data_IF_989509000035
#
_entry.id   IF_989509000035
#
_cell.length_a   1.000
_cell.length_b   1.000
_cell.length_c   1.000
_cell.angle_alpha   90.00
_cell.angle_beta   90.00
_cell.angle_gamma   90.00
#
_symmetry.space_group_name_H-M   'P 1'
#
loop_
_entity.id
_entity.type
_entity.pdbx_description
1 polymer ?
#
# COMPACT_ATOMS: atom_id res chain seq x y z
N UNK A 1 -37.53 7.23 23.64
CA UNK A 1 -37.05 5.80 23.39
C UNK A 1 -36.19 6.05 22.54
N UNK A 2 -34.77 5.47 22.37
CA UNK A 2 -33.46 5.33 21.76
C UNK A 2 -33.09 3.73 21.03
N UNK A 3 -32.44 3.79 20.22
CA UNK A 3 -31.64 2.24 20.11
C UNK A 3 -30.72 1.72 21.56
N UNK A 4 -30.82 0.53 21.31
CA UNK A 4 -30.64 -0.60 22.41
C UNK A 4 -29.33 -1.18 21.82
N UNK A 5 -28.54 -1.01 22.99
CA UNK A 5 -27.25 -2.16 22.44
C UNK A 5 -27.74 -3.55 22.44
N UNK A 6 -27.54 -4.59 21.24
CA UNK A 6 -27.83 -5.73 21.16
C UNK A 6 -28.94 -5.96 20.39
N UNK A 7 -29.50 -5.37 19.73
CA UNK A 7 -30.87 -5.19 19.35
C UNK A 7 -30.53 -4.43 17.65
N UNK A 8 -30.88 -5.48 16.25
CA UNK A 8 -30.59 -5.23 15.17
C UNK A 8 -32.00 -3.99 14.56
N UNK A 9 -31.83 -3.42 13.77
CA UNK A 9 -32.71 -2.38 13.56
C UNK A 9 -32.44 -1.98 12.04
N UNK A 10 -33.19 -1.89 11.17
CA UNK A 10 -33.30 -2.02 9.38
C UNK A 10 -33.55 -0.60 9.36
N UNK A 11 -32.61 0.00 8.56
CA UNK A 11 -33.43 1.37 8.04
C UNK A 11 -33.16 1.19 6.10
N UNK A 12 -34.46 1.92 5.59
CA UNK A 12 -33.96 2.37 4.39
C UNK A 12 -33.95 3.47 3.71
N UNK A 13 -32.85 3.85 2.86
CA UNK A 13 -33.04 5.48 2.46
C UNK A 13 -33.05 5.29 0.88
N UNK A 14 -33.94 5.94 0.58
CA UNK A 14 -34.06 6.61 -0.83
C UNK A 14 -33.78 7.99 -1.28
N UNK A 15 -32.70 7.90 -2.51
CA UNK A 15 -32.09 9.27 -2.87
C UNK A 15 -32.08 9.02 -3.62
N UNK A 16 -31.79 10.54 -4.68
CA UNK A 16 -31.91 10.23 -6.04
C UNK A 16 -31.06 11.57 -6.19
N UNK A 17 -30.22 12.03 -7.38
CA UNK A 17 -29.89 13.40 -7.67
C UNK A 17 -28.23 12.96 -8.84
N UNK A 18 -28.19 14.24 -9.38
CA UNK A 18 -27.77 14.60 -10.42
C UNK A 18 -25.59 14.97 -9.87
N UNK A 19 -25.20 13.98 -9.21
CA UNK A 19 -23.76 14.39 -7.96
C UNK A 19 -22.82 15.33 -8.83
N UNK A 20 -22.05 16.52 -8.28
CA UNK A 20 -21.26 16.95 -8.97
C UNK A 20 -19.72 16.58 -9.21
N UNK A 21 -19.86 16.08 -10.12
CA UNK A 21 -18.31 15.40 -10.65
C UNK A 21 -17.11 16.38 -10.28
N UNK A 22 -16.60 15.64 -8.96
CA UNK A 22 -14.97 16.88 -8.59
C UNK A 22 -13.71 15.99 -8.33
N UNK A 23 -13.10 15.84 -10.11
CA UNK A 23 -11.77 15.44 -9.73
C UNK A 23 -11.97 14.02 -10.23
N UNK A 24 -10.71 13.33 -9.81
CA UNK A 24 -10.85 12.41 -9.51
C UNK A 24 -11.14 11.28 -8.14
N UNK A 25 -11.17 12.26 -7.38
CA UNK A 25 -12.24 11.65 -6.02
C UNK A 25 -13.32 12.51 -5.72
N UNK A 26 -14.36 11.98 -6.17
CA UNK A 26 -15.61 12.79 -6.31
C UNK A 26 -17.02 11.35 -5.93
N UNK A 27 -16.95 10.66 -5.37
CA UNK A 27 -17.70 10.00 -5.13
C UNK A 27 -18.35 9.21 -6.23
N UNK A 28 -19.20 9.10 -6.92
CA UNK A 28 -19.86 8.58 -8.32
C UNK A 28 -19.96 10.08 -9.67
N UNK A 29 -19.11 9.45 -10.59
CA UNK A 29 -18.97 10.55 -11.75
C UNK A 29 -19.79 9.61 -13.12
N UNK A 30 -20.69 11.03 -13.67
CA UNK A 30 -21.35 10.48 -14.96
C UNK A 30 -20.52 11.41 -15.94
N UNK A 31 -19.57 10.51 -17.06
CA UNK A 31 -19.02 10.75 -18.17
C UNK A 31 -19.16 10.01 -19.46
N UNK A 32 -18.36 10.19 -20.20
CA UNK A 32 -18.43 9.62 -21.48
C UNK A 32 -17.21 9.04 -21.97
N UNK A 33 -17.14 8.26 -22.65
CA UNK A 33 -15.94 7.29 -22.96
C UNK A 33 -15.26 7.90 -24.42
N UNK A 34 -14.57 7.53 -24.82
CA UNK A 34 -13.73 8.58 -26.19
C UNK A 34 -14.48 7.87 -27.23
N UNK A 35 -15.44 7.13 -27.27
CA UNK A 35 -15.96 6.76 -27.99
C UNK A 35 -17.81 7.82 -28.19
N UNK A 36 -18.16 8.42 -27.14
CA UNK A 36 -19.23 9.19 -27.00
C UNK A 36 -20.17 8.58 -25.68
N UNK A 37 -20.00 7.64 -25.51
CA UNK A 37 -20.89 6.35 -24.47
C UNK A 37 -20.69 6.79 -23.13
N UNK A 38 -21.87 6.30 -22.45
CA UNK A 38 -21.30 6.40 -20.78
C UNK A 38 -20.62 5.51 -20.06
N UNK A 39 -19.55 6.48 -19.17
CA UNK A 39 -18.79 5.82 -18.31
C UNK A 39 -18.69 6.58 -17.46
N UNK A 40 -19.34 5.39 -16.24
CA UNK A 40 -19.54 5.60 -14.75
C UNK A 40 -18.67 5.50 -14.11
N UNK A 41 -18.48 5.62 -13.12
CA UNK A 41 -17.36 5.18 -12.10
C UNK A 41 -17.39 5.79 -11.01
N UNK A 42 -16.84 4.61 -9.79
CA UNK A 42 -16.96 5.49 -8.33
C UNK A 42 -15.28 5.75 -7.84
N UNK A 43 -14.76 6.81 -7.36
CA UNK A 43 -13.46 6.78 -6.68
C UNK A 43 -13.87 7.88 -5.24
N UNK A 44 -13.84 7.56 -4.46
CA UNK A 44 -14.16 8.35 -3.09
C UNK A 44 -12.92 8.12 -1.69
N UNK A 45 -12.07 7.37 -1.87
CA UNK A 45 -11.07 6.96 -0.61
C UNK A 45 -10.58 9.40 -0.25
N UNK A 46 -10.41 9.57 0.46
CA UNK A 46 -10.69 10.70 1.04
C UNK A 46 -11.76 11.76 1.22
N UNK A 47 -12.48 11.97 0.27
CA UNK A 47 -13.65 12.77 1.03
C UNK A 47 -15.17 11.65 1.86
N UNK A 48 -14.77 10.56 0.86
CA UNK A 48 -15.69 9.31 1.52
C UNK A 48 -16.83 8.80 0.87
N UNK A 49 -17.02 8.05 1.40
CA UNK A 49 -18.05 7.04 0.44
C UNK A 49 -19.53 7.62 0.78
N UNK A 50 -19.66 8.59 2.10
CA UNK A 50 -20.87 9.46 1.78
C UNK A 50 -21.31 10.46 0.79
N UNK A 51 -20.24 10.80 0.06
CA UNK A 51 -20.70 11.97 -0.68
C UNK A 51 -21.70 11.32 -2.22
N UNK A 52 -21.59 9.72 -2.00
CA UNK A 52 -23.08 9.40 -3.02
C UNK A 52 -24.00 8.07 -2.78
N UNK A 53 -23.32 7.60 -1.59
CA UNK A 53 -24.34 7.09 -1.16
C UNK A 53 -24.74 7.19 0.55
N UNK A 54 -25.65 7.29 1.58
CA UNK A 54 -26.30 6.77 2.53
C UNK A 54 -24.95 5.70 3.46
N UNK A 55 -24.38 6.47 4.22
CA UNK A 55 -22.99 5.24 5.17
C UNK A 55 -22.64 6.03 6.37
N UNK A 56 -22.59 4.55 7.03
CA UNK A 56 -22.01 4.98 8.30
C UNK A 56 -20.17 5.30 8.10
N UNK A 57 -19.60 6.59 7.12
CA UNK A 57 -18.26 6.45 6.29
C UNK A 57 -17.13 6.80 7.66
N UNK A 58 -16.76 5.89 7.95
CA UNK A 58 -15.87 5.90 9.01
C UNK A 58 -14.66 4.56 9.19
N UNK A 59 -14.35 4.79 9.09
CA UNK A 59 -12.96 3.62 8.42
C UNK A 59 -12.80 2.61 8.87
N UNK A 60 -13.25 2.30 10.36
CA UNK A 60 -13.62 1.01 10.94
C UNK A 60 -14.62 0.52 10.81
N UNK A 61 -15.52 1.02 9.90
CA UNK A 61 -17.14 0.76 9.76
C UNK A 61 -17.45 -0.71 8.76
N UNK A 62 -16.72 -1.29 8.40
CA UNK A 62 -16.95 -2.55 8.04
C UNK A 62 -18.06 -3.85 7.75
N UNK A 63 -19.01 -3.97 7.00
CA UNK A 63 -19.71 -4.46 6.77
C UNK A 63 -19.82 -6.07 6.83
N UNK A 64 -20.41 -6.98 7.34
CA UNK A 64 -20.05 -8.43 6.88
C UNK A 64 -20.03 -8.82 5.71
N UNK A 65 -20.66 -8.38 4.75
CA UNK A 65 -20.85 -8.88 3.61
C UNK A 65 -22.46 -7.64 3.10
N UNK A 66 -22.35 -7.56 1.47
CA UNK A 66 -22.69 -6.88 0.51
C UNK A 66 -23.72 -7.56 -0.25
N UNK A 67 -24.77 -7.04 -0.59
CA UNK A 67 -25.17 -7.16 -2.05
C UNK A 67 -25.33 -5.56 -2.90
N UNK A 68 -25.39 -6.16 -3.95
CA UNK A 68 -25.11 -4.77 -4.99
C UNK A 68 -26.16 -4.88 -6.35
N UNK A 69 -27.08 -4.45 -6.56
CA UNK A 69 -27.92 -4.31 -7.37
C UNK A 69 -27.88 -3.15 -8.23
N UNK A 70 -27.59 -2.93 -9.42
CA UNK A 70 -27.08 -1.75 -10.89
C UNK A 70 -28.05 -1.75 -12.03
N UNK A 71 -28.89 -1.33 -12.11
CA UNK A 71 -29.48 -1.42 -13.07
C UNK A 71 -28.96 0.05 -14.14
N UNK A 72 -28.90 -0.33 -15.53
CA UNK A 72 -27.97 0.50 -16.74
C UNK A 72 -28.68 0.21 -17.90
N UNK A 73 -28.46 1.28 -18.43
CA UNK A 73 -29.13 1.18 -19.95
C UNK A 73 -28.75 -0.09 -20.40
N UNK A 74 -29.39 -0.58 -21.50
CA UNK A 74 -28.93 -1.85 -21.63
C UNK A 74 -27.78 -1.43 -23.08
N UNK A 75 -27.04 -2.35 -23.44
CA UNK A 75 -25.89 -2.68 -23.88
C UNK A 75 -24.44 -2.01 -22.60
N UNK A 76 -24.74 -1.48 -21.97
CA UNK A 76 -23.56 -1.32 -20.98
C UNK A 76 -23.27 -2.37 -19.66
N UNK A 77 -22.54 -2.34 -19.22
CA UNK A 77 -22.13 -3.65 -18.22
C UNK A 77 -21.56 -2.54 -17.47
N UNK A 78 -22.29 -3.30 -15.76
CA UNK A 78 -21.99 -2.36 -14.71
C UNK A 78 -20.66 -3.79 -13.95
N UNK A 79 -19.85 -3.47 -13.61
CA UNK A 79 -18.68 -3.80 -12.60
C UNK A 79 -18.43 -3.67 -11.32
N UNK A 80 -19.03 -3.96 -10.35
CA UNK A 80 -19.00 -4.32 -9.06
C UNK A 80 -17.64 -5.22 -8.12
N UNK A 81 -17.71 -4.93 -6.87
CA UNK A 81 -16.74 -5.82 -6.18
C UNK A 81 -18.34 -6.59 -5.60
N UNK A 82 -17.19 -7.93 -5.36
CA UNK A 82 -18.37 -9.43 -5.09
C UNK A 82 -17.74 -9.95 -6.15
N UNK A 83 -18.50 -11.33 -5.89
CA UNK A 83 -18.97 -12.12 -6.76
C UNK A 83 -20.19 -12.12 -8.06
N UNK A 84 -20.00 -11.82 -8.99
CA UNK A 84 -20.70 -12.03 -10.27
C UNK A 84 -22.31 -12.66 -10.05
N UNK A 85 -23.34 -12.63 -9.25
CA UNK A 85 -24.46 -13.17 -9.22
C UNK A 85 -25.47 -12.96 -10.75
N UNK A 86 -25.07 -12.96 -11.51
CA UNK A 86 -25.75 -12.51 -13.07
C UNK A 86 -26.63 -11.43 -13.53
N UNK A 87 -27.01 -11.36 -14.44
CA UNK A 87 -27.67 -10.30 -15.38
C UNK A 87 -28.97 -10.55 -15.69
N UNK A 88 -30.32 -9.72 -15.62
CA UNK A 88 -31.20 -9.86 -16.10
C UNK A 88 -31.85 -8.57 -16.47
N UNK A 89 -32.54 -8.43 -17.84
CA UNK A 89 -32.65 -7.67 -18.92
C UNK A 89 -34.60 -7.34 -18.26
N UNK A 90 -34.23 -5.93 -18.00
CA UNK A 90 -36.08 -5.53 -17.41
C UNK A 90 -37.25 -5.77 -18.40
N UNK A 91 -36.70 -5.59 -19.47
CA UNK A 91 -37.67 -5.02 -20.73
C UNK A 91 -38.23 -3.41 -20.60
N UNK A 92 -37.75 -2.45 -19.96
CA UNK A 92 -38.15 -1.16 -19.99
C UNK A 92 -36.68 -0.80 -20.54
N UNK A 93 -35.59 -1.31 -21.44
CA UNK A 93 -34.50 -0.66 -21.45
C UNK A 93 -33.28 -0.69 -20.71
N UNK A 94 -33.63 -1.18 -19.36
CA UNK A 94 -32.34 -1.33 -18.44
C UNK A 94 -32.20 -2.87 -18.27
N UNK A 95 -31.12 -3.16 -18.29
CA UNK A 95 -30.22 -4.31 -17.62
C UNK A 95 -29.60 -4.49 -15.99
N UNK A 96 -30.11 -5.06 -15.15
CA UNK A 96 -30.46 -5.43 -13.87
C UNK A 96 -29.07 -6.24 -13.68
N UNK A 97 -27.66 -5.54 -12.96
CA UNK A 97 -26.73 -6.46 -12.68
C UNK A 97 -27.00 -6.65 -11.13
N UNK A 98 -26.11 -7.57 -11.09
CA UNK A 98 -26.16 -8.20 -9.28
C UNK A 98 -25.08 -9.23 -8.83
N UNK A 99 -24.14 -8.36 -7.83
CA UNK A 99 -23.06 -8.49 -7.32
C UNK A 99 -23.01 -9.15 -5.53
N UNK A 100 -22.46 -9.65 -4.89
CA UNK A 100 -22.56 -10.39 -3.59
C UNK A 100 -20.79 -10.18 -2.71
N UNK A 101 -20.52 -9.49 -2.11
CA UNK A 101 -19.65 -9.23 -1.57
C UNK A 101 -19.78 -10.28 -0.70
N UNK A 102 -18.67 -11.24 -0.51
CA UNK A 102 -18.84 -12.21 0.76
C UNK A 102 -18.16 -12.08 1.86
N UNK A 103 -17.15 -10.61 1.78
CA UNK A 103 -16.26 -10.52 2.94
C UNK A 103 -16.23 -9.04 3.19
N UNK A 104 -15.91 -9.07 4.60
CA UNK A 104 -16.12 -7.60 5.23
C UNK A 104 -15.43 -6.67 3.71
N UNK A 105 -16.48 -5.51 3.99
CA UNK A 105 -15.82 -4.06 3.16
C UNK A 105 -15.98 -2.81 3.92
N UNK A 106 -14.72 -2.19 3.56
CA UNK A 106 -14.70 -0.89 3.47
C UNK A 106 -15.92 -0.30 2.94
N UNK A 107 -16.83 1.00 3.57
CA UNK A 107 -17.27 1.89 2.52
C UNK A 107 -16.91 2.23 1.59
N UNK A 108 -15.89 3.09 1.85
CA UNK A 108 -14.87 3.87 0.83
C UNK A 108 -14.20 2.65 -0.70
N UNK A 109 -14.10 1.70 -0.26
CA UNK A 109 -13.98 0.10 -1.29
C UNK A 109 -15.14 -0.29 -2.13
N UNK A 110 -16.71 0.33 -1.71
CA UNK A 110 -17.90 0.01 -2.68
C UNK A 110 -17.65 0.54 -3.64
N UNK A 111 -17.48 -0.01 -4.89
CA UNK A 111 -17.47 0.57 -6.20
C UNK A 111 -18.70 0.11 -7.33
N UNK A 112 -18.79 1.03 -7.88
CA UNK A 112 -19.40 0.85 -9.08
C UNK A 112 -18.93 1.48 -10.59
N UNK A 113 -18.91 1.13 -11.22
CA UNK A 113 -17.89 1.04 -12.99
C UNK A 113 -19.41 0.66 -13.86
N UNK A 114 -19.76 1.23 -14.67
CA UNK A 114 -20.15 1.39 -15.93
C UNK A 114 -19.79 1.48 -17.14
N UNK A 115 -19.50 0.77 -18.11
CA UNK A 115 -19.28 0.99 -19.54
C UNK A 115 -19.26 -0.01 -20.48
N UNK A 116 -19.15 0.62 -21.93
CA UNK A 116 -19.78 -0.55 -22.80
C UNK A 116 -18.34 -1.63 -22.92
N UNK A 117 -18.37 -2.21 -21.37
CA UNK A 117 -16.97 -2.96 -21.51
C UNK A 117 -17.48 -4.08 -21.79
N UNK A 118 -16.29 -4.96 -22.81
CA UNK A 118 -15.72 -6.18 -23.40
C UNK A 118 -15.33 -6.79 -21.87
N UNK A 119 -15.24 -8.09 -22.06
CA UNK A 119 -15.09 -8.70 -21.13
C UNK A 119 -14.28 -10.22 -21.40
N UNK A 120 -13.11 -10.60 -20.44
CA UNK A 120 -12.00 -11.26 -20.78
C UNK A 120 -11.27 -12.05 -19.25
N UNK A 121 -11.20 -13.14 -19.77
CA UNK A 121 -10.84 -14.13 -18.05
C UNK A 121 -9.85 -14.73 -18.22
N UNK A 122 -8.98 -15.18 -17.00
CA UNK A 122 -8.16 -16.26 -16.48
C UNK A 122 -8.25 -16.44 -15.34
N UNK A 123 -7.44 -17.41 -15.22
CA UNK A 123 -7.62 -18.72 -13.72
C UNK A 123 -6.00 -18.40 -13.08
N UNK A 124 -6.12 -18.98 -11.88
CA UNK A 124 -4.70 -18.78 -10.99
C UNK A 124 -5.58 -20.30 -10.22
N UNK A 125 -5.09 -21.36 -10.61
CA UNK A 125 -6.15 -22.51 -9.92
C UNK A 125 -7.46 -22.46 -9.64
N UNK A 126 -8.16 -21.80 -8.86
CA UNK A 126 -9.38 -21.92 -8.59
C UNK A 126 -9.94 -20.39 -8.64
N UNK A 127 -9.06 -19.41 -8.55
CA UNK A 127 -9.25 -17.88 -8.42
C UNK A 127 -9.70 -17.82 -9.80
N UNK A 128 -10.83 -17.65 -10.12
CA UNK A 128 -10.94 -16.16 -11.26
C UNK A 128 -10.32 -15.07 -11.46
N UNK A 129 -9.83 -14.72 -12.27
CA UNK A 129 -9.39 -13.51 -12.66
C UNK A 129 -10.50 -12.82 -13.82
N UNK A 130 -10.93 -11.72 -13.69
CA UNK A 130 -12.35 -11.26 -14.78
C UNK A 130 -11.43 -10.15 -15.08
N UNK A 131 -11.51 -9.26 -16.67
CA UNK A 131 -10.71 -8.64 -16.64
C UNK A 131 -12.07 -7.94 -17.59
N UNK A 132 -12.26 -6.67 -17.53
CA UNK A 132 -12.65 -5.73 -18.19
C UNK A 132 -11.91 -4.03 -18.86
N UNK A 133 -12.56 -4.63 -20.13
CA UNK A 133 -11.92 -2.80 -20.90
C UNK A 133 -12.83 -2.40 -21.92
N UNK A 134 -12.89 -1.54 -22.25
CA UNK A 134 -13.69 -0.64 -22.99
C UNK A 134 -13.19 -1.37 -24.68
N UNK A 135 -13.71 -1.51 -25.54
CA UNK A 135 -13.88 -2.52 -26.97
C UNK A 135 -12.63 -1.85 -27.84
N UNK A 136 -12.22 -0.50 -27.68
CA UNK A 136 -10.92 0.12 -28.14
C UNK A 136 -9.52 -0.16 -27.65
N UNK A 137 -9.92 -0.77 -26.53
CA UNK A 137 -8.49 -1.15 -25.67
C UNK A 137 -8.38 -2.43 -25.40
N UNK A 138 -9.52 -3.75 -25.44
CA UNK A 138 -9.35 -4.96 -25.40
C UNK A 138 -7.82 -5.39 -25.99
N UNK A 139 -7.27 -4.75 -26.93
CA UNK A 139 -6.20 -5.87 -27.26
C UNK A 139 -4.91 -5.50 -26.66
N UNK A 140 -5.05 -4.44 -26.54
CA UNK A 140 -3.78 -3.43 -25.09
C UNK A 140 -4.45 -4.25 -23.66
N UNK A 141 -5.87 -4.26 -23.58
CA UNK A 141 -5.84 -4.85 -22.15
C UNK A 141 -4.93 -6.15 -22.10
N UNK A 142 -5.36 -7.02 -23.31
CA UNK A 142 -5.02 -8.39 -22.75
C UNK A 142 -3.43 -8.68 -22.66
N UNK A 143 -2.89 -7.61 -23.29
CA UNK A 143 -1.74 -7.74 -23.35
C UNK A 143 -1.19 -6.89 -21.75
N UNK A 144 -1.24 -6.02 -21.38
CA UNK A 144 -0.73 -5.75 -20.10
C UNK A 144 -1.79 -6.38 -19.09
N UNK A 145 -2.90 -6.40 -18.83
CA UNK A 145 -3.48 -7.54 -17.80
C UNK A 145 -2.74 -8.82 -17.65
N UNK A 146 -1.98 -9.22 -18.39
CA UNK A 146 -1.43 -10.73 -18.21
C UNK A 146 -0.25 -10.63 -17.18
N UNK A 147 0.07 -9.60 -16.83
CA UNK A 147 0.98 -8.84 -15.77
C UNK A 147 -0.11 -9.24 -14.07
N UNK A 148 -1.50 -9.81 -14.20
CA UNK A 148 -2.26 -9.78 -12.91
C UNK A 148 -1.88 -11.49 -12.91
N UNK A 149 -1.68 -12.13 -13.46
CA UNK A 149 -1.30 -13.78 -12.73
C UNK A 149 0.36 -13.96 -12.20
N UNK A 150 1.08 -13.16 -12.95
CA UNK A 150 2.46 -13.62 -11.91
C UNK A 150 2.40 -13.06 -10.98
N UNK A 151 1.43 -11.39 -10.91
CA UNK A 151 1.98 -10.80 -9.83
C UNK A 151 0.73 -11.13 -8.56
N UNK A 152 -0.30 -12.11 -8.82
CA UNK A 152 -0.69 -13.14 -7.99
C UNK A 152 0.18 -14.04 -7.39
N UNK A 153 0.71 -14.92 -8.05
CA UNK A 153 1.46 -15.59 -7.60
C UNK A 153 2.87 -15.14 -6.72
N UNK A 154 3.43 -14.29 -6.95
CA UNK A 154 4.67 -13.58 -6.68
C UNK A 154 3.65 -12.74 -5.05
N UNK A 155 2.54 -12.17 -4.97
CA UNK A 155 2.05 -11.93 -3.26
C UNK A 155 1.58 -13.65 -3.00
N UNK A 156 0.91 -14.58 -3.63
CA UNK A 156 0.54 -15.39 -2.88
C UNK A 156 1.73 -16.45 -2.24
N UNK A 157 3.03 -16.13 -3.11
CA UNK A 157 4.07 -16.44 -2.38
C UNK A 157 4.46 -16.23 -0.65
N UNK A 158 4.19 -14.92 -0.67
CA UNK A 158 4.65 -14.42 0.88
C UNK A 158 3.31 -14.62 1.59
N UNK A 159 1.81 -14.38 1.55
CA UNK A 159 0.89 -14.13 1.92
C UNK A 159 -0.01 -15.41 2.06
N UNK A 160 0.18 -16.50 1.36
CA UNK A 160 -0.43 -17.57 0.96
C UNK A 160 -1.91 -17.03 0.10
N UNK A 161 -2.82 -17.87 -0.03
CA UNK A 161 -3.99 -17.56 -1.07
C UNK A 161 -4.59 -16.24 -1.13
N UNK A 162 -4.93 -15.54 -2.01
CA UNK A 162 -5.20 -14.70 -2.78
C UNK A 162 -6.98 -14.04 -1.30
N UNK A 163 -7.35 -13.39 -0.49
CA UNK A 163 -7.81 -12.80 0.20
C UNK A 163 -9.67 -12.97 0.19
N UNK A 164 -9.72 -12.77 -1.30
CA UNK A 164 -11.10 -12.75 -1.85
C UNK A 164 -11.60 -13.72 -2.39
N UNK A 165 -11.23 -15.02 -2.26
CA UNK A 165 -11.29 -16.15 -3.70
C UNK A 165 -12.94 -16.42 -3.63
N UNK A 166 -13.61 -16.29 -3.17
CA UNK A 166 -15.26 -16.24 -3.22
C UNK A 166 -15.83 -15.08 -3.95
N UNK A 167 -14.80 -14.17 -4.08
CA UNK A 167 -15.41 -13.03 -5.06
C UNK A 167 -14.70 -12.84 -6.04
N UNK A 168 -13.34 -13.41 -6.20
CA UNK A 168 -12.81 -13.00 -7.50
C UNK A 168 -11.87 -11.86 -7.96
N UNK A 169 -10.99 -11.85 -8.32
CA UNK A 169 -10.41 -10.72 -8.67
C UNK A 169 -10.60 -9.83 -10.21
N UNK A 170 -10.54 -8.85 -9.77
CA UNK A 170 -10.64 -8.02 -11.16
C UNK A 170 -10.12 -6.93 -11.19
N UNK A 171 -9.80 -6.92 -12.77
CA UNK A 171 -9.09 -5.61 -13.63
C UNK A 171 -10.27 -4.75 -14.08
N UNK A 172 -10.36 -3.47 -13.85
CA UNK A 172 -11.83 -2.70 -14.35
C UNK A 172 -10.86 -1.33 -15.40
N UNK A 173 -11.10 -1.33 -16.25
CA UNK A 173 -10.29 0.09 -16.81
C UNK A 173 -11.71 1.23 -16.48
N UNK A 174 -10.68 2.31 -16.04
CA UNK A 174 -11.56 3.58 -15.50
C UNK A 174 -10.82 4.81 -16.18
N UNK A 175 -10.78 5.86 -16.27
CA UNK A 175 -10.43 7.15 -16.88
C UNK A 175 -9.36 7.71 -15.95
N UNK A 176 -9.11 7.25 -14.85
CA UNK A 176 -8.00 7.68 -13.63
C UNK A 176 -6.65 6.90 -13.18
N UNK A 177 -6.24 7.05 -12.92
CA UNK A 177 -4.38 6.35 -12.58
C UNK A 177 -5.11 5.11 -12.01
N UNK A 178 -6.47 4.75 -11.34
CA UNK A 178 -6.23 3.79 -10.89
C UNK A 178 -7.04 3.47 -9.64
N UNK A 179 -7.49 2.70 -8.27
CA UNK A 179 -7.88 2.82 -7.49
C UNK A 179 -8.18 1.48 -6.60
N UNK A 180 -8.08 0.88 -5.59
CA UNK A 180 -7.22 -0.34 -4.77
C UNK A 180 -9.32 -0.78 -4.39
N UNK A 181 -10.22 -0.28 -5.26
CA UNK A 181 -11.57 -0.85 -4.69
C UNK A 181 -11.75 -2.51 -4.57
N UNK A 182 -11.68 -3.24 -3.37
CA UNK A 182 -11.68 -4.52 -2.88
C UNK A 182 -12.30 -5.72 -4.22
N UNK A 183 -11.50 -6.49 -4.44
CA UNK A 183 -12.11 -7.52 -5.56
C UNK A 183 -12.80 -6.61 -7.17
N UNK A 184 -12.31 -5.40 -7.21
CA UNK A 184 -13.02 -4.63 -8.01
C UNK A 184 -11.80 -3.37 -8.82
N UNK A 185 -10.45 -4.02 -8.77
CA UNK A 185 -9.42 -2.76 -8.74
C UNK A 185 -9.76 -2.26 -9.77
N UNK A 186 -9.66 -1.28 -9.57
CA UNK A 186 -9.64 0.08 -11.26
C UNK A 186 -8.00 0.05 -11.65
N UNK A 187 -8.11 0.47 -12.73
CA UNK A 187 -7.32 0.47 -13.98
C UNK A 187 -7.16 1.60 -15.18
N UNK A 188 -5.97 2.41 -14.98
CA UNK A 188 -6.50 3.79 -15.84
C UNK A 188 -4.18 4.45 -16.20
N UNK A 189 -3.77 2.92 -16.66
CA UNK A 189 -2.45 3.30 -16.77
C UNK A 189 -1.98 3.20 -17.74
N UNK A 190 -2.75 3.47 -18.87
CA UNK A 190 -2.65 3.67 -20.39
C UNK A 190 -2.24 2.74 -21.25
N UNK A 191 -2.28 1.69 -20.38
CA UNK A 191 -1.47 0.20 -21.00
C UNK A 191 0.01 0.29 -21.18
N UNK A 192 0.31 0.58 -20.45
CA UNK A 192 1.71 1.17 -20.55
C UNK A 192 2.68 0.35 -18.60
N UNK A 193 4.45 0.01 -19.62
CA UNK A 193 4.95 -0.25 -17.65
C UNK A 193 5.06 1.00 -17.23
N UNK A 194 5.85 1.05 -15.99
CA UNK A 194 6.40 2.29 -15.26
C UNK A 194 4.26 2.71 -14.79
N UNK A 195 4.79 4.55 -14.22
CA UNK A 195 3.63 5.10 -14.33
C UNK A 195 3.34 6.02 -15.32
N UNK A 196 2.68 5.70 -16.03
CA UNK A 196 2.02 6.53 -17.23
C UNK A 196 3.30 6.37 -18.42
N UNK A 197 4.24 5.47 -18.77
CA UNK A 197 5.23 5.29 -19.66
C UNK A 197 6.53 5.69 -19.05
N UNK A 198 6.42 5.95 -17.59
CA UNK A 198 7.26 6.89 -17.06
C UNK A 198 8.14 5.82 -15.89
N UNK A 199 9.53 6.03 -15.78
CA UNK A 199 10.61 5.71 -14.87
C UNK A 199 9.93 6.57 -13.67
N UNK A 200 8.91 6.29 -12.82
CA UNK A 200 9.05 7.21 -11.26
C UNK A 200 9.74 6.98 -10.56
N UNK A 201 10.40 6.24 -10.11
CA UNK A 201 11.74 5.49 -9.27
C UNK A 201 12.69 6.65 -9.68
N UNK A 202 12.83 6.95 -11.20
CA UNK A 202 14.10 7.15 -11.68
C UNK A 202 15.74 6.00 -11.36
N UNK A 203 15.43 4.83 -11.30
CA UNK A 203 16.51 3.80 -11.64
C UNK A 203 16.40 2.75 -12.32
N UNK A 204 15.54 2.85 -13.39
CA UNK A 204 15.44 2.02 -13.98
C UNK A 204 14.19 0.81 -14.36
N UNK A 205 13.93 0.28 -12.48
CA UNK A 205 13.63 -1.10 -12.58
C UNK A 205 11.71 -0.93 -12.36
N UNK A 206 11.31 0.59 -12.45
CA UNK A 206 10.01 0.40 -12.49
C UNK A 206 9.37 0.65 -13.92
N UNK A 207 10.20 0.52 -14.82
CA UNK A 207 9.67 0.45 -16.45
C UNK A 207 9.67 -1.02 -16.97
N UNK A 208 9.91 -1.95 -15.83
CA UNK A 208 9.81 -3.69 -16.00
C UNK A 208 8.46 -4.43 -15.63
N UNK A 209 7.78 -3.35 -15.15
CA UNK A 209 5.90 -3.82 -14.92
C UNK A 209 5.27 -2.72 -15.26
N UNK A 210 4.23 -2.93 -14.95
CA UNK A 210 2.98 -1.77 -14.62
C UNK A 210 3.12 -1.58 -13.46
N UNK A 211 3.12 -0.14 -12.98
CA UNK A 211 2.69 0.14 -11.57
C UNK A 211 1.55 0.07 -11.05
N UNK A 212 0.63 0.87 -11.70
CA UNK A 212 -0.76 0.05 -11.37
C UNK A 212 -1.08 -1.01 -10.79
N UNK A 213 -0.98 -1.72 -11.89
CA UNK A 213 -1.31 -3.23 -11.89
C UNK A 213 -1.15 -3.77 -10.14
N UNK A 214 0.43 -3.96 -10.12
CA UNK A 214 1.28 -4.04 -8.96
C UNK A 214 0.96 -3.35 -7.78
N UNK A 215 0.51 -2.13 -7.49
CA UNK A 215 0.21 -1.28 -6.14
C UNK A 215 -1.49 -1.59 -5.88
N UNK A 216 -1.85 -1.30 -7.04
CA UNK A 216 -3.64 -1.32 -6.76
C UNK A 216 -4.09 -3.06 -6.29
N UNK A 217 -3.32 -3.33 -6.70
CA UNK A 217 -3.73 -4.75 -6.13
C UNK A 217 -3.34 -5.57 -5.10
N UNK A 218 -2.05 -4.63 -4.88
CA UNK A 218 -1.43 -4.87 -3.32
C UNK A 218 -1.63 -4.79 -2.09
N UNK A 219 -3.12 -3.51 -2.11
CA UNK A 219 -3.91 -3.43 -1.57
C UNK A 219 -4.75 -4.18 -1.05
N UNK A 220 -5.03 -5.33 -2.31
CA UNK A 220 -5.84 -6.12 -1.63
C UNK A 220 -5.70 -7.37 -0.26
N UNK A 221 -4.19 -7.11 0.11
CA UNK A 221 -3.67 -7.79 1.04
C UNK A 221 -3.20 -6.78 1.88
N UNK A 222 -3.47 -5.50 2.02
CA UNK A 222 -2.92 -3.93 2.89
C UNK A 222 -3.88 -2.78 2.34
N UNK A 223 -4.86 -2.57 3.06
CA UNK A 223 -5.77 -1.74 2.64
C UNK A 223 -6.76 -2.28 2.82
N UNK A 224 -7.35 -3.50 2.31
CA UNK A 224 -8.77 -4.05 2.08
C UNK A 224 -8.44 -5.38 3.18
N UNK A 225 -7.80 -6.07 2.99
CA UNK A 225 -7.84 -7.34 4.14
C UNK A 225 -7.27 -7.13 5.24
N UNK A 226 -6.14 -6.26 5.24
CA UNK A 226 -5.34 -5.57 6.70
C UNK A 226 -5.98 -3.98 6.05
N UNK A 227 -6.65 -3.34 7.01
CA UNK A 227 -7.32 -1.96 7.25
C UNK A 227 -7.09 -1.19 8.75
N UNK A 228 -6.51 -0.15 7.97
CA UNK A 228 -6.28 0.92 9.03
C UNK A 228 -7.57 1.61 9.76
N UNK A 229 -7.57 1.42 10.77
CA UNK A 229 -8.78 2.07 11.63
C UNK A 229 -9.12 3.25 12.04
N UNK A 230 -8.43 4.05 11.29
CA UNK A 230 -8.64 5.63 11.17
C UNK A 230 -7.67 6.18 10.14
N UNK A 231 -8.00 6.93 9.38
CA UNK A 231 -7.08 7.73 7.84
C UNK A 231 -5.72 8.30 8.76
N UNK A 232 -5.44 8.47 10.04
CA UNK A 232 -4.25 8.69 10.74
C UNK A 232 -2.79 7.47 10.24
N UNK A 233 -3.30 6.78 10.20
CA UNK A 233 -2.63 5.27 10.45
C UNK A 233 -2.33 4.42 8.76
N UNK A 234 -3.28 5.47 7.52
CA UNK A 234 -3.31 5.28 6.17
C UNK A 234 -1.76 4.98 5.59
N UNK A 235 -0.45 5.01 6.18
CA UNK A 235 0.83 4.69 5.76
C UNK A 235 0.67 2.73 5.61
N UNK A 236 -0.62 1.88 7.19
CA UNK A 236 -0.44 0.79 6.88
C UNK A 236 -1.15 0.13 5.90
N UNK A 237 -2.11 1.12 4.50
CA UNK A 237 -2.47 0.77 3.67
C UNK A 237 -1.14 1.08 2.53
N UNK A 238 -0.60 2.32 2.67
CA UNK A 238 0.22 2.73 1.56
C UNK A 238 1.70 2.70 1.60
N UNK A 239 2.11 2.73 3.06
CA UNK A 239 3.41 1.82 2.86
C UNK A 239 3.96 0.60 2.92
N UNK A 240 2.72 -0.21 3.34
CA UNK A 240 2.74 -1.51 3.00
C UNK A 240 2.53 -1.83 1.85
N UNK A 241 1.94 -1.34 1.02
CA UNK A 241 1.63 -1.96 -0.45
C UNK A 241 2.78 -1.28 -1.03
N UNK A 242 3.09 -0.20 -0.91
CA UNK A 242 4.65 0.31 -1.60
C UNK A 242 5.87 -0.83 -1.21
N UNK A 243 5.95 -1.36 0.36
CA UNK A 243 6.79 -2.43 0.15
C UNK A 243 6.85 -3.44 -0.69
N UNK A 244 5.23 -4.10 -1.16
CA UNK A 244 4.90 -5.17 -1.37
C UNK A 244 5.61 -4.97 -2.83
N UNK A 245 5.74 -3.48 -3.92
CA UNK A 245 6.32 -3.56 -4.90
C UNK A 245 8.07 -3.92 -4.77
N UNK A 246 8.60 -3.46 -3.73
CA UNK A 246 9.43 -4.33 -3.34
C UNK A 246 10.17 -5.70 -3.96
N UNK A 247 8.73 -6.55 -3.05
CA UNK A 247 9.17 -7.68 -2.68
C UNK A 247 8.18 -8.54 -4.04
N UNK A 248 7.71 -7.48 -5.23
CA UNK A 248 6.97 -8.07 -6.13
C UNK A 248 8.75 -8.07 -7.29
N UNK A 249 9.21 -7.15 -6.82
CA UNK A 249 10.73 -6.71 -7.83
C UNK A 249 11.66 -7.95 -7.30
N UNK A 250 12.03 -8.22 -6.08
CA UNK A 250 12.44 -9.01 -5.51
C UNK A 250 12.18 -10.80 -6.18
N UNK A 251 10.86 -10.73 -5.75
CA UNK A 251 10.73 -12.11 -6.83
C UNK A 251 10.98 -12.61 -7.79
N UNK A 252 10.04 -11.47 -8.97
CA UNK A 252 10.32 -11.65 -10.54
C UNK A 252 11.72 -11.28 -10.72
N UNK A 253 12.54 -9.93 -10.29
CA UNK A 253 13.69 -9.65 -10.93
C UNK A 253 15.26 -9.95 -10.16
N UNK A 254 14.82 -10.04 -8.62
CA UNK A 254 16.02 -10.41 -7.85
C UNK A 254 16.44 -9.23 -6.91
N UNK A 255 17.04 -9.74 -5.98
CA UNK A 255 17.61 -8.82 -4.61
C UNK A 255 18.12 -7.83 -5.38
N UNK A 256 19.31 -7.53 -6.10
CA UNK A 256 19.54 -6.22 -6.73
C UNK A 256 19.03 -5.42 -7.25
N UNK A 257 17.89 -6.05 -8.08
CA UNK A 257 16.73 -4.75 -8.47
C UNK A 257 15.89 -4.53 -7.32
N UNK A 258 15.40 -5.19 -6.57
CA UNK A 258 14.70 -4.74 -5.56
C UNK A 258 15.28 -4.07 -4.60
N UNK A 259 16.61 -4.32 -4.53
CA UNK A 259 17.22 -3.20 -3.56
C UNK A 259 17.61 -1.93 -4.69
N UNK A 260 17.67 -1.52 -5.53
CA UNK A 260 17.37 -0.50 -6.32
C UNK A 260 16.48 0.24 -6.47
N UNK A 261 15.13 -0.27 -6.78
CA UNK A 261 14.27 -0.02 -6.53
C UNK A 261 13.66 1.29 -5.67
N UNK A 262 13.71 -0.06 -4.73
CA UNK A 262 13.10 0.66 -2.45
C UNK A 262 14.29 1.85 -2.41
N UNK A 263 15.52 1.65 -3.27
CA UNK A 263 16.53 3.15 -2.57
C UNK A 263 16.09 4.00 -3.44
N UNK A 264 15.51 3.95 -4.00
CA UNK A 264 15.13 4.55 -5.30
C UNK A 264 13.94 6.09 -5.01
N UNK A 265 13.43 5.57 -3.91
CA UNK A 265 12.10 5.77 -3.07
C UNK A 265 12.77 6.76 -1.97
N UNK A 266 13.94 7.08 -1.72
CA UNK A 266 14.47 8.07 -0.91
C UNK A 266 14.14 9.78 -1.43
N UNK A 267 14.63 9.66 -2.50
CA UNK A 267 14.19 11.21 -3.71
C UNK A 267 13.17 11.57 -3.32
N UNK A 268 11.92 10.73 -3.37
CA UNK A 268 10.60 10.75 -3.24
C UNK A 268 10.23 11.30 -1.62
N UNK A 269 11.13 11.04 -0.48
CA UNK A 269 10.71 11.56 1.07
C UNK A 269 10.86 13.02 1.20
N UNK A 270 10.26 13.58 1.30
CA UNK A 270 10.42 14.87 1.75
C UNK A 270 10.56 15.23 3.64
N UNK A 271 10.44 14.44 4.53
CA UNK A 271 10.40 14.26 6.06
C UNK A 271 10.47 16.35 6.17
N UNK A 272 9.04 16.20 6.18
CA UNK A 272 8.25 17.75 6.09
C UNK A 272 7.39 17.68 7.61
N UNK A 273 6.98 16.77 7.59
CA UNK A 273 5.80 16.08 8.93
C UNK A 273 5.84 14.32 9.01
N UNK A 274 5.54 14.41 10.16
CA UNK A 274 4.84 13.16 10.71
C UNK A 274 4.27 12.24 9.79
N UNK A 275 4.40 11.07 9.31
CA UNK A 275 3.42 10.23 8.52
C UNK A 275 2.29 9.69 9.07
N UNK A 276 2.25 9.72 10.69
CA UNK A 276 1.00 9.58 11.52
C UNK A 276 0.55 10.88 11.79
N UNK A 277 -0.72 11.22 11.52
CA UNK A 277 -1.24 12.47 11.92
C UNK A 277 -2.42 12.03 13.12
N UNK A 278 -2.86 13.09 13.70
CA UNK A 278 -3.76 12.86 14.89
C UNK A 278 -5.24 12.49 14.76
N UNK A 279 -4.81 11.36 15.53
CA UNK A 279 -5.44 10.67 15.28
C UNK A 279 -7.42 11.18 15.48
N UNK A 280 -8.42 10.57 15.17
CA UNK A 280 -9.71 11.22 15.30
C UNK A 280 -10.53 12.42 14.36
N UNK A 281 -8.83 12.99 13.65
CA UNK A 281 -9.26 14.22 13.21
C UNK A 281 -9.62 14.04 11.71
N UNK A 282 -9.72 13.31 11.24
CA UNK A 282 -10.29 12.63 9.27
C UNK A 282 -8.64 13.36 8.83
N UNK A 283 -7.31 13.22 9.04
CA UNK A 283 -6.88 14.12 8.37
C UNK A 283 -5.57 13.28 8.00
N UNK A 284 -5.47 12.73 6.78
CA UNK A 284 -5.01 11.99 5.50
C UNK A 284 -3.27 12.77 6.24
N UNK A 285 -2.50 11.56 5.87
CA UNK A 285 -1.06 11.72 5.91
C UNK A 285 -0.21 12.71 5.16
N UNK A 286 1.20 13.13 4.97
CA UNK A 286 1.74 13.42 3.85
C UNK A 286 1.64 12.32 2.71
N UNK A 287 2.44 12.52 1.45
CA UNK A 287 2.86 11.33 0.59
C UNK A 287 4.03 10.63 1.17
N UNK A 288 4.46 10.92 1.87
CA UNK A 288 5.87 10.57 2.78
C UNK A 288 5.58 9.13 3.12
N UNK A 289 3.82 8.85 3.58
CA UNK A 289 3.65 7.86 3.63
C UNK A 289 3.98 6.42 3.37
N UNK A 290 3.75 6.77 1.60
CA UNK A 290 4.12 4.96 0.69
C UNK A 290 5.87 5.22 0.57
N UNK A 291 6.12 6.16 0.99
CA UNK A 291 8.13 5.98 0.36
C UNK A 291 8.85 5.65 1.62
N UNK A 292 8.41 6.76 2.78
CA UNK A 292 8.99 6.45 3.93
C UNK A 292 8.63 5.25 5.03
N UNK A 293 7.45 4.80 4.64
CA UNK A 293 6.93 3.57 4.99
C UNK A 293 7.36 2.28 4.51
N UNK A 294 7.65 2.28 3.14
CA UNK A 294 8.34 1.15 2.65
C UNK A 294 10.04 1.04 3.04
N UNK A 295 10.60 1.75 3.27
CA UNK A 295 11.94 2.08 3.76
C UNK A 295 12.05 2.03 5.29
N UNK A 296 11.30 2.07 6.00
CA UNK A 296 10.95 1.95 7.06
C UNK A 296 10.90 0.44 7.44
N UNK A 297 9.90 -0.13 6.40
CA UNK A 297 10.11 -1.96 7.24
C UNK A 297 11.15 -2.22 6.25
N UNK A 298 11.84 -1.59 5.16
CA UNK A 298 12.64 -2.41 4.49
C UNK A 298 14.20 -2.42 5.68
N UNK A 299 14.42 -1.35 6.28
CA UNK A 299 15.27 -0.60 7.64
C UNK A 299 14.96 -1.87 8.42
N UNK A 300 13.89 -2.21 9.17
CA UNK A 300 13.43 -2.95 9.82
C UNK A 300 14.05 -4.54 9.46
N UNK A 301 13.45 -5.33 8.11
CA UNK A 301 14.04 -6.40 7.29
C UNK A 301 15.61 -6.43 8.37
N UNK A 302 16.56 -5.47 7.59
CA UNK A 302 17.80 -5.50 8.05
C UNK A 302 18.65 -5.07 9.66
N UNK A 303 18.05 -4.30 10.36
CA UNK A 303 17.66 -4.64 12.01
C UNK A 303 17.62 -6.22 12.40
N UNK A 304 16.09 -6.57 11.57
CA UNK A 304 16.55 -8.17 12.50
C UNK A 304 17.45 -8.99 11.41
N UNK A 305 17.77 -8.53 10.77
CA UNK A 305 19.12 -9.13 9.73
C UNK A 305 19.15 -11.27 9.18
N UNK A 306 18.10 -11.15 9.19
CA UNK A 306 17.45 -12.79 8.92
C UNK A 306 16.73 -12.78 8.24
N UNK A 307 16.24 -12.98 6.81
CA UNK A 307 15.72 -13.09 5.74
C UNK A 307 14.43 -13.81 6.19
N UNK A 308 14.87 -15.12 6.19
CA UNK A 308 13.90 -16.44 6.85
C UNK A 308 12.28 -15.94 8.11
N UNK A 309 13.23 -15.39 8.99
CA UNK A 309 12.34 -15.05 9.73
C UNK A 309 11.73 -13.19 9.72
N UNK A 310 12.47 -12.56 8.85
CA UNK A 310 11.75 -11.38 8.03
C UNK A 310 10.65 -12.14 7.41
N UNK A 311 10.45 -12.80 6.60
CA UNK A 311 9.48 -13.39 5.46
C UNK A 311 8.18 -13.76 6.06
N UNK A 312 8.99 -14.93 7.35
CA UNK A 312 7.74 -15.67 8.46
C UNK A 312 6.86 -13.92 9.39
N UNK A 313 7.65 -13.05 9.62
CA UNK A 313 6.74 -11.96 10.53
C UNK A 313 6.27 -11.05 9.53
N UNK A 314 6.93 -10.48 8.25
CA UNK A 314 5.71 -10.39 7.40
C UNK A 314 4.40 -10.99 6.88
N UNK A 315 4.28 -12.47 6.55
CA UNK A 315 3.16 -13.89 6.79
C UNK A 315 2.68 -13.58 7.97
N UNK A 316 3.05 -13.27 9.33
CA UNK A 316 2.31 -13.38 10.29
C UNK A 316 1.43 -12.47 10.90
N UNK A 317 2.27 -10.92 10.09
CA UNK A 317 1.41 -9.58 10.12
C UNK A 317 -0.19 -9.87 9.63
N UNK A 318 -0.17 -10.29 8.15
CA UNK A 318 -1.10 -10.91 7.55
C UNK A 318 -1.76 -11.55 8.28
N UNK A 319 -1.52 -13.01 8.50
CA UNK A 319 -2.31 -13.67 8.87
C UNK A 319 -3.32 -13.66 10.04
N UNK A 320 -2.25 -12.97 10.97
CA UNK A 320 -2.99 -12.21 12.36
C UNK A 320 -3.52 -11.08 12.26
N UNK A 321 -3.65 -10.37 11.09
CA UNK A 321 -4.79 -9.22 10.94
C UNK A 321 -5.82 -9.24 10.12
N UNK A 322 -5.79 -10.58 8.93
CA UNK A 322 -6.48 -10.79 8.20
C UNK A 322 -8.01 -10.22 8.56
N UNK A 323 -8.72 -9.96 8.03
CA UNK A 323 -9.88 -9.11 8.09
C UNK A 323 -10.64 -7.97 9.21
N UNK A 324 -9.49 -7.14 9.68
CA UNK A 324 -9.73 -6.74 10.73
C UNK A 324 -9.24 -4.87 10.36
N UNK A 325 -9.37 -3.75 11.21
CA UNK A 325 -9.34 -2.64 11.08
C UNK A 325 -8.46 -2.35 12.40
N UNK A 326 -6.98 -2.78 11.50
CA UNK A 326 -5.82 -2.39 13.17
C UNK A 326 -5.45 -0.97 13.33
N UNK A 327 -4.66 -0.63 14.38
CA UNK A 327 -3.98 0.78 14.42
C UNK A 327 -2.26 -0.02 14.65
N UNK A 328 -1.37 1.59 13.97
CA UNK A 328 0.23 1.23 13.97
C UNK A 328 0.59 0.49 15.59
N UNK A 329 0.01 0.56 16.71
CA UNK A 329 0.49 -0.12 17.75
C UNK A 329 0.08 -1.65 18.15
N UNK A 330 -0.91 -2.25 16.87
CA UNK A 330 -1.21 -3.40 16.99
C UNK A 330 0.15 -3.99 16.17
N UNK A 331 0.62 -3.72 14.95
CA UNK A 331 1.99 -3.71 14.47
C UNK A 331 3.23 -4.17 15.35
N UNK A 332 2.94 -2.86 16.01
CA UNK A 332 4.24 -2.30 16.86
C UNK A 332 4.44 -3.73 17.98
N UNK A 333 3.15 -4.40 18.47
CA UNK A 333 3.09 -5.47 19.76
C UNK A 333 3.45 -6.96 18.77
N UNK A 334 3.10 -6.75 17.78
CA UNK A 334 3.61 -7.90 17.49
C UNK A 334 5.24 -7.86 16.98
N UNK A 335 5.59 -7.03 16.30
CA UNK A 335 6.89 -6.91 16.21
C UNK A 335 7.69 -6.56 17.37
N UNK A 336 7.46 -6.03 18.37
CA UNK A 336 7.92 -6.42 19.63
C UNK A 336 8.41 -8.01 20.07
N UNK A 337 7.41 -8.41 19.83
CA UNK A 337 7.48 -9.95 20.30
C UNK A 337 8.46 -10.61 19.69
N UNK A 338 8.28 -10.62 17.78
CA UNK A 338 9.23 -10.79 17.02
C UNK A 338 10.62 -10.56 17.09
N UNK A 339 11.15 -9.46 17.51
CA UNK A 339 12.65 -8.68 17.34
C UNK A 339 13.18 -9.22 19.09
N UNK A 340 12.29 -9.76 20.11
CA UNK A 340 12.51 -9.53 21.53
C UNK A 340 13.29 -8.08 22.31
N UNK A 341 12.72 -7.30 21.27
CA UNK A 341 13.34 -5.96 22.05
C UNK A 341 12.01 -4.79 21.83
N UNK A 342 11.88 -3.65 22.66
CA UNK A 342 11.11 -3.02 22.23
C UNK A 342 11.54 -1.95 21.32
N UNK A 343 10.87 -1.75 20.30
CA UNK A 343 11.16 -0.69 19.50
C UNK A 343 10.30 0.44 19.10
N UNK A 344 9.23 0.69 19.98
CA UNK A 344 8.65 1.83 20.32
C UNK A 344 9.29 3.00 20.09
N UNK A 345 10.68 3.36 20.22
CA UNK A 345 11.55 4.25 19.74
C UNK A 345 11.98 4.39 18.44
N UNK A 346 11.68 3.68 17.55
CA UNK A 346 11.98 3.45 16.36
C UNK A 346 10.75 3.71 15.54
N UNK A 347 9.36 2.79 15.91
CA UNK A 347 8.15 3.32 15.00
C UNK A 347 7.93 5.22 15.45
N UNK A 348 8.36 5.09 16.37
CA UNK A 348 7.82 6.65 17.08
C UNK A 348 8.82 7.33 16.17
N UNK A 349 10.32 7.43 15.61
CA UNK A 349 11.30 8.04 14.96
C UNK A 349 10.77 8.04 13.85
N UNK A 350 10.67 7.01 12.93
CA UNK A 350 9.98 6.96 11.50
C UNK A 350 8.85 7.22 11.36
N UNK A 351 7.69 6.81 12.47
CA UNK A 351 6.54 7.35 12.11
C UNK A 351 5.70 8.51 12.68
N UNK A 352 6.16 9.09 13.67
CA UNK A 352 5.29 10.31 14.64
C UNK A 352 6.38 11.13 14.53
N UNK A 353 7.86 11.18 14.00
CA UNK A 353 8.91 12.44 13.50
C UNK A 353 8.96 12.41 12.26
N UNK A 354 8.94 13.93 11.93
CA UNK A 354 9.12 14.17 10.27
C UNK A 354 10.71 13.48 9.92
N UNK A 355 11.71 13.58 11.01
CA UNK A 355 13.33 13.10 10.40
C UNK A 355 13.61 11.44 10.53
N UNK A 356 14.41 11.31 9.59
CA UNK A 356 14.75 9.82 9.87
C UNK A 356 15.87 10.02 10.68
N UNK A 357 16.19 9.04 11.69
CA UNK A 357 17.20 8.97 12.47
C UNK A 357 18.82 9.22 12.07
N UNK A 358 19.65 10.23 12.86
CA UNK A 358 21.10 10.82 12.31
C UNK A 358 22.25 9.80 12.98
N UNK A 359 22.91 9.19 12.44
CA UNK A 359 24.35 8.52 12.67
C UNK A 359 25.47 9.63 12.64
N UNK A 360 25.60 9.97 14.17
CA UNK A 360 26.87 10.93 13.99
C UNK A 360 28.08 10.22 14.26
N UNK A 361 29.39 10.23 13.23
CA UNK A 361 30.37 9.92 13.66
C UNK A 361 31.47 10.64 13.83
N UNK A 362 32.31 10.48 14.77
CA UNK A 362 33.53 11.08 14.91
C UNK A 362 34.90 10.57 14.94
N UNK A 363 35.72 10.33 13.94
CA UNK A 363 36.99 9.80 13.86
C UNK A 363 37.91 10.39 14.59
N UNK A 364 38.93 9.68 15.23
CA UNK A 364 40.06 9.49 16.09
C UNK A 364 41.32 9.11 15.49
N UNK A 365 41.75 9.43 14.39
CA UNK A 365 42.91 8.94 13.52
C UNK A 365 43.96 8.64 14.69
N UNK A 366 44.64 9.18 15.53
CA UNK A 366 45.94 9.04 16.01
C UNK A 366 45.16 7.84 17.14
N UNK A 367 43.82 7.33 17.63
CA UNK A 367 43.27 6.71 18.44
C UNK A 367 43.06 5.29 17.65
N UNK A 368 42.91 5.39 16.46
CA UNK A 368 42.45 4.57 15.56
C UNK A 368 41.20 3.82 15.72
N UNK A 369 40.49 5.27 15.77
CA UNK A 369 38.62 4.56 16.50
C UNK A 369 38.12 5.38 16.28
N UNK A 370 36.71 5.14 16.22
CA UNK A 370 35.59 5.79 15.47
C UNK A 370 34.41 5.85 16.61
N UNK A 371 33.82 7.02 17.24
CA UNK A 371 33.08 7.11 18.47
C UNK A 371 31.47 7.89 17.57
N UNK A 372 30.43 6.95 18.09
CA UNK A 372 29.39 7.01 17.32
C UNK A 372 28.20 6.72 18.18
N UNK A 373 27.16 7.59 17.95
CA UNK A 373 25.98 7.60 18.70
C UNK A 373 24.58 7.78 17.49
N UNK A 374 23.12 7.65 17.67
CA UNK A 374 21.92 8.36 17.22
C UNK A 374 22.12 9.38 17.59
N UNK A 375 21.76 10.90 16.65
CA UNK A 375 20.56 11.73 16.88
C UNK A 375 19.46 11.96 16.80
N UNK A 376 18.44 12.01 17.25
CA UNK A 376 17.00 11.55 17.09
C UNK A 376 15.88 12.55 18.05
N UNK A 377 14.83 12.58 17.44
CA UNK A 377 13.86 13.42 18.17
C UNK A 377 13.12 12.17 19.16
N UNK A 378 13.37 11.44 19.66
CA UNK A 378 12.86 10.18 20.85
C UNK A 378 14.08 9.63 21.72
N UNK A 379 13.96 9.81 22.78
CA UNK A 379 14.62 9.72 23.77
C UNK A 379 14.63 8.13 23.88
N UNK A 380 15.86 7.50 24.49
CA UNK A 380 15.98 5.67 24.09
C UNK A 380 16.05 5.48 23.18
N UNK A 381 15.98 5.51 21.73
CA UNK A 381 16.19 5.28 20.60
C UNK A 381 17.83 4.74 20.32
N UNK A 382 17.66 3.36 20.02
CA UNK A 382 18.35 2.14 20.08
C UNK A 382 17.90 1.44 18.04
N UNK A 383 18.73 1.42 17.21
CA UNK A 383 18.82 0.44 16.43
C UNK A 383 20.23 0.37 15.57
N UNK A 384 20.18 -1.01 15.45
CA UNK A 384 21.56 -1.76 15.29
C UNK A 384 21.59 -1.27 13.71
N UNK A 385 22.92 -1.13 13.31
CA UNK A 385 23.16 -0.68 11.91
C UNK A 385 24.67 -1.43 11.16
N UNK A 386 25.17 -1.49 10.08
CA UNK A 386 26.12 -1.74 9.99
C UNK A 386 26.69 -0.97 8.96
N UNK A 387 28.02 -1.10 9.80
CA UNK A 387 29.41 -0.17 9.17
C UNK A 387 30.00 -0.92 9.26
N UNK A 388 31.45 0.58 8.23
CA UNK A 388 32.98 -0.64 7.64
C UNK A 388 32.99 -0.76 6.17
N UNK A 389 33.81 -1.85 5.36
CA UNK A 389 33.64 -1.59 4.23
C UNK A 389 32.60 -1.98 3.66
N UNK A 390 32.44 -1.78 2.15
CA UNK A 390 31.40 -2.36 1.73
C UNK A 390 31.09 -4.24 1.71
N UNK A 391 31.92 -4.94 1.63
CA UNK A 391 32.49 -6.79 1.67
C UNK A 391 32.25 -6.68 2.99
N UNK A 392 32.73 -6.12 3.60
CA UNK A 392 32.73 -6.37 5.23
C UNK A 392 32.37 -5.62 6.44
N UNK A 393 30.93 -5.80 5.95
CA UNK A 393 30.23 -5.35 6.83
C UNK A 393 30.58 -5.94 8.34
N UNK A 394 30.65 -4.76 9.45
CA UNK A 394 30.20 -4.85 11.25
C UNK A 394 29.40 -4.12 11.28
N UNK A 395 28.02 -5.10 12.12
CA UNK A 395 27.07 -4.96 13.14
C UNK A 395 27.39 -4.06 14.20
N UNK A 396 27.10 -2.67 14.43
CA UNK A 396 27.24 -1.76 15.80
C UNK A 396 25.42 -1.67 16.49
N UNK A 397 25.45 -1.16 17.71
CA UNK A 397 24.23 -1.23 18.23
C UNK A 397 24.42 -0.09 19.15
N UNK A 398 24.35 1.82 18.05
CA UNK A 398 24.48 2.68 18.48
C UNK A 398 23.01 2.96 19.50
N UNK A 399 23.16 3.94 20.65
CA UNK A 399 21.96 4.53 21.38
C UNK A 399 22.23 6.10 21.15
N UNK A 400 21.44 6.56 22.05
CA UNK A 400 21.83 8.31 21.91
C UNK A 400 22.80 8.74 22.50
N UNK A 401 23.72 7.90 23.19
CA UNK A 401 24.99 7.99 24.20
C UNK A 401 26.31 7.89 23.22
N UNK A 402 27.00 8.60 23.46
CA UNK A 402 28.85 8.28 22.71
C UNK A 402 28.96 7.01 23.02
N UNK A 403 29.20 5.80 22.21
CA UNK A 403 30.44 4.91 21.87
C UNK A 403 31.08 4.96 21.16
N UNK A 404 32.45 4.13 21.21
CA UNK A 404 33.81 3.99 20.72
C UNK A 404 33.86 2.35 19.96
N UNK A 405 34.02 2.88 18.98
CA UNK A 405 34.46 1.33 17.92
C UNK A 405 35.90 1.60 17.34
N UNK A 406 36.81 0.67 17.85
CA UNK A 406 38.03 0.64 17.37
C UNK A 406 38.38 0.20 16.23
N UNK A 407 38.69 0.40 14.89
CA UNK A 407 38.98 0.52 13.78
C UNK A 407 40.05 1.44 13.19
N UNK A 408 40.45 0.23 11.80
CA UNK A 408 41.57 1.10 10.84
C UNK A 408 41.51 2.05 10.09
N UNK A 409 39.98 1.50 9.89
CA UNK A 409 39.45 2.42 8.89
C UNK A 409 39.40 3.99 9.29
N UNK A 410 39.83 4.98 8.39
CA UNK A 410 39.48 6.25 8.76
C UNK A 410 38.40 6.99 7.85
N UNK A 411 37.85 7.99 7.76
CA UNK A 411 36.68 8.10 7.51
C UNK A 411 36.38 8.14 6.11
N UNK A 412 36.99 8.30 5.39
CA UNK A 412 36.70 7.78 3.58
C UNK A 412 36.47 6.58 3.41
N UNK A 413 36.81 5.27 4.19
CA UNK A 413 36.61 4.03 3.84
C UNK A 413 35.62 3.92 4.58
N UNK A 414 35.01 4.11 5.64
CA UNK A 414 34.43 3.64 7.27
C UNK A 414 33.13 3.94 6.37
N UNK A 415 32.17 2.79 5.80
CA UNK A 415 31.27 3.19 5.32
C UNK A 415 30.19 3.01 5.96
N UNK A 416 28.36 3.64 5.70
CA UNK A 416 27.67 2.96 6.65
C UNK A 416 26.75 2.55 5.72
N UNK A 417 25.77 1.50 5.70
CA UNK A 417 25.16 0.50 4.99
C UNK A 417 23.23 1.33 4.72
N UNK A 418 23.78 2.75 3.93
CA UNK A 418 22.61 3.39 3.81
C UNK A 418 21.82 2.77 2.87
N UNK A 419 22.17 1.98 1.73
CA UNK A 419 21.14 1.22 1.23
C UNK A 419 20.30 0.26 1.86
N UNK A 420 21.07 -0.40 2.79
CA UNK A 420 20.02 -1.25 3.53
C UNK A 420 18.82 -0.46 5.08
N UNK A 421 19.75 0.31 5.09
CA UNK A 421 18.98 1.21 6.58
C UNK A 421 18.73 2.68 6.08
N UNK A 422 17.52 3.32 6.04
CA UNK A 422 17.15 4.82 5.71
C UNK A 422 17.27 5.62 6.94
N UNK A 423 18.70 5.44 6.67
CA UNK A 423 19.52 6.90 8.53
C UNK A 423 19.85 7.97 7.65
N UNK A 424 19.93 9.07 8.29
CA UNK A 424 21.24 10.34 7.50
C UNK A 424 22.48 10.11 8.38
N UNK A 425 23.27 10.36 7.98
CA UNK A 425 25.18 9.91 8.49
C UNK A 425 25.41 11.53 8.53
N UNK A 426 26.43 11.54 9.29
CA UNK A 426 27.37 13.07 10.03
C UNK A 426 28.95 12.03 9.74
N UNK A 427 30.03 12.20 9.20
CA UNK A 427 31.02 11.97 9.76
C UNK A 427 32.14 13.34 9.72
N UNK A 428 32.24 13.45 10.82
CA UNK A 428 33.58 14.56 11.19
C UNK A 428 35.00 13.91 12.00
N UNK A 429 36.11 14.58 11.26
CA UNK A 429 37.38 14.06 12.55
C UNK A 429 36.96 14.90 13.72
N UNK A 430 37.87 14.72 14.72
CA UNK A 430 37.95 15.20 15.87
C UNK A 430 38.74 16.39 15.37
N UNK A 431 38.38 17.44 15.90
CA UNK A 431 39.29 18.84 15.50
C UNK A 431 40.23 18.68 16.77
N UNK A 432 41.85 18.80 16.25
CA UNK A 432 43.06 18.67 17.53
C UNK A 432 42.36 19.81 18.64
N UNK A 433 42.66 19.12 19.84
CA UNK A 433 43.03 20.66 20.81
C UNK A 433 44.08 21.40 20.67
#
# INVERSE_FOLDING_TARGET
>A
DGFKVGKEYSLDFHYSGAPKSSGRFGGISFDEDPAGRPWIYTACEGPGSSYWWPSKDQWRDEVESMDISVEVPNGLTDVSNGRYMGKKDLGDGYTRWKWHVHYPINSYNVSINVAAYEHFSDRLGELTLDYYALPEDLDRAKKQFAQAKPMMEAFQHYFGEYPFVKDGYKLVQVPYSGMEHQSAVTYGNGFTNGYHGKDWTGVGVSMKFDFIIIHESGHEWFGNAVTASDVCDMWIHEGWTTYLECMYVEKLFGYADALKYINGYQEKVRNRRPIITERGKHQGPPGDQYFKGALFLHTLRNVLGDDDKWWALVREVYDTFKYQSIETDDILKLFNKRFGMDLQPVFDQYLRHAQPPLLELIFDDAKHSVSYRWKTDVPGFAMPIRVGERDAWRQISPTTEWQTLSTELGQERFEVATDLYYVKVTKRRREGD
#
